data_IF_807731250483
#
_entry.id   IF_807731250483
#
_cell.length_a   1.000
_cell.length_b   1.000
_cell.length_c   1.000
_cell.angle_alpha   90.00
_cell.angle_beta   90.00
_cell.angle_gamma   90.00
#
_symmetry.space_group_name_H-M   'P 1'
#
loop_
_entity.id
_entity.type
_entity.pdbx_description
1 polymer ?
#
# COMPACT_ATOMS: atom_id res chain seq x y z
N UNK A 1 -7.00 -10.34 -1.24
CA UNK A 1 -7.78 -11.22 -0.48
C UNK A 1 -7.26 -12.59 0.03
N UNK A 2 -7.25 -12.80 1.50
CA UNK A 2 -6.41 -13.58 2.10
C UNK A 2 -7.57 -14.34 2.58
N UNK A 3 -6.65 -15.59 2.83
CA UNK A 3 -7.44 -16.65 3.89
C UNK A 3 -6.40 -17.18 4.06
N UNK A 4 -6.89 -16.77 5.65
CA UNK A 4 -5.78 -17.80 6.82
C UNK A 4 -6.57 -19.22 7.41
N UNK A 5 -6.18 -20.13 6.93
CA UNK A 5 -6.53 -22.14 7.50
C UNK A 5 -5.52 -22.12 8.50
N UNK A 6 -6.08 -21.91 9.92
CA UNK A 6 -4.96 -22.48 11.26
C UNK A 6 -5.42 -23.44 11.43
N UNK A 7 -5.05 -24.78 11.61
CA UNK A 7 -5.57 -26.32 11.96
C UNK A 7 -4.60 -26.62 12.95
N UNK A 8 -4.90 -26.72 14.24
CA UNK A 8 -4.29 -27.08 15.93
C UNK A 8 -4.86 -28.54 15.79
N UNK A 9 -3.80 -29.39 15.37
CA UNK A 9 -4.62 -31.03 16.21
C UNK A 9 -3.56 -30.94 17.42
N UNK A 10 -4.17 -31.81 18.57
CA UNK A 10 -3.23 -32.08 19.81
C UNK A 10 -3.96 -33.68 19.69
N UNK A 11 -3.00 -34.92 19.83
CA UNK A 11 -3.20 -35.97 20.06
C UNK A 11 -2.74 -36.42 21.37
N UNK A 12 -3.91 -37.03 22.31
CA UNK A 12 -4.01 -36.97 23.65
C UNK A 12 -3.77 -38.91 23.92
N UNK A 13 -3.50 -39.45 25.00
CA UNK A 13 -3.58 -41.36 24.99
C UNK A 13 -5.32 -41.42 24.86
N UNK A 14 -5.95 -40.54 24.93
CA UNK A 14 -7.87 -40.92 25.80
C UNK A 14 -8.38 -40.08 24.55
N UNK A 15 -7.59 -38.77 23.94
CA UNK A 15 -8.52 -38.49 22.46
C UNK A 15 -7.61 -37.36 21.36
N UNK A 16 -8.53 -36.96 20.27
CA UNK A 16 -8.26 -35.99 19.57
C UNK A 16 -8.70 -35.11 19.27
N UNK A 17 -8.30 -34.40 19.76
CA UNK A 17 -9.39 -32.61 19.33
C UNK A 17 -8.00 -31.95 18.67
N UNK A 18 -9.17 -31.84 17.56
CA UNK A 18 -8.90 -30.75 16.27
C UNK A 18 -9.43 -29.47 16.26
N UNK A 19 -8.75 -27.86 15.67
CA UNK A 19 -9.32 -27.03 16.17
C UNK A 19 -9.17 -26.56 14.83
N UNK A 20 -9.70 -25.84 13.71
CA UNK A 20 -9.74 -25.22 12.77
C UNK A 20 -10.23 -24.23 13.06
N UNK A 21 -9.73 -23.05 12.62
CA UNK A 21 -9.97 -21.99 12.26
C UNK A 21 -9.74 -21.34 11.16
N UNK A 22 -10.65 -20.90 10.59
CA UNK A 22 -10.99 -20.16 8.84
C UNK A 22 -11.33 -18.56 9.02
N UNK A 23 -10.09 -17.70 8.86
CA UNK A 23 -10.30 -16.33 9.14
C UNK A 23 -10.07 -16.01 7.75
N UNK A 24 -11.46 -15.81 7.18
CA UNK A 24 -11.51 -14.86 5.85
C UNK A 24 -11.91 -13.49 5.87
N UNK A 25 -10.65 -12.41 4.96
CA UNK A 25 -11.00 -11.30 4.79
C UNK A 25 -11.89 -10.96 3.52
N UNK A 26 -13.04 -11.60 3.23
CA UNK A 26 -14.33 -11.69 2.13
C UNK A 26 -15.00 -10.62 2.58
N UNK A 27 -16.24 -9.69 2.08
CA UNK A 27 -17.33 -8.94 2.34
C UNK A 27 -18.21 -9.45 2.31
N UNK A 28 -18.41 -10.69 1.49
CA UNK A 28 -19.22 -12.07 1.82
C UNK A 28 -19.02 -12.96 2.83
N UNK A 29 -20.03 -13.81 3.28
CA UNK A 29 -20.26 -14.96 3.91
C UNK A 29 -19.89 -16.00 2.77
N UNK A 30 -18.88 -17.21 3.17
CA UNK A 30 -19.65 -18.80 2.24
C UNK A 30 -21.04 -19.10 2.06
N UNK A 31 -21.20 -19.40 0.85
CA UNK A 31 -22.46 -19.89 0.24
C UNK A 31 -22.96 -20.78 1.25
N UNK A 32 -22.10 -21.63 1.84
CA UNK A 32 -22.93 -22.71 2.92
C UNK A 32 -23.45 -22.05 3.99
N UNK A 33 -22.90 -20.92 4.43
CA UNK A 33 -22.68 -20.03 5.75
C UNK A 33 -24.31 -19.09 5.30
N UNK A 34 -24.46 -18.90 3.95
CA UNK A 34 -25.76 -18.18 3.60
C UNK A 34 -26.99 -19.31 3.47
N UNK A 35 -26.86 -20.59 3.26
CA UNK A 35 -27.58 -21.76 3.55
C UNK A 35 -28.22 -22.31 4.97
N UNK A 36 -27.75 -22.01 5.67
CA UNK A 36 -27.18 -22.13 7.78
C UNK A 36 -28.45 -20.41 7.90
N UNK A 37 -27.75 -19.78 7.43
CA UNK A 37 -28.52 -18.13 7.99
C UNK A 37 -29.49 -17.89 7.56
N UNK A 38 -30.35 -18.86 6.58
CA UNK A 38 -31.75 -18.52 5.75
C UNK A 38 -32.16 -19.56 6.21
N UNK A 39 -31.54 -20.72 6.87
CA UNK A 39 -32.37 -22.10 7.53
C UNK A 39 -33.24 -21.36 8.95
N UNK A 40 -32.13 -20.53 9.39
CA UNK A 40 -32.45 -19.73 10.93
C UNK A 40 -33.31 -18.65 10.90
N UNK A 41 -32.99 -17.30 9.94
CA UNK A 41 -33.35 -16.21 10.24
C UNK A 41 -33.19 -15.88 8.58
N UNK A 42 -34.16 -15.73 7.31
CA UNK A 42 -34.05 -15.55 5.75
C UNK A 42 -34.25 -14.03 5.96
N UNK A 43 -35.08 -13.25 6.41
CA UNK A 43 -34.82 -11.91 6.58
C UNK A 43 -33.51 -11.05 6.96
N UNK A 44 -32.37 -11.84 7.66
CA UNK A 44 -31.29 -11.50 7.79
C UNK A 44 -30.42 -11.50 6.87
N UNK A 45 -30.56 -12.32 5.14
CA UNK A 45 -29.76 -12.27 4.77
C UNK A 45 -29.73 -10.76 3.62
N UNK A 46 -30.82 -10.17 4.01
CA UNK A 46 -31.28 -8.57 2.57
C UNK A 46 -30.53 -7.74 3.63
N UNK A 47 -30.43 -7.85 4.96
CA UNK A 47 -29.61 -7.15 5.48
C UNK A 47 -28.05 -7.62 5.72
N UNK A 48 -27.77 -8.66 5.51
CA UNK A 48 -26.67 -8.42 5.59
C UNK A 48 -26.14 -8.17 4.08
N UNK A 49 -26.46 -8.66 3.06
CA UNK A 49 -26.35 -8.40 1.72
C UNK A 49 -26.15 -7.12 1.30
N UNK A 50 -27.18 -5.68 1.73
CA UNK A 50 -26.80 -4.23 1.81
C UNK A 50 -25.57 -4.23 3.25
N UNK A 51 -25.72 -4.53 4.17
CA UNK A 51 -24.17 -3.98 4.48
C UNK A 51 -23.20 -4.12 3.87
N UNK A 52 -22.55 -5.89 3.46
CA UNK A 52 -21.55 -6.30 2.42
C UNK A 52 -21.49 -5.19 1.56
N UNK A 53 -22.71 -4.31 0.82
CA UNK A 53 -22.49 -3.66 -0.60
C UNK A 53 -22.19 -2.03 -0.07
N UNK A 54 -22.38 -1.45 1.14
CA UNK A 54 -22.63 -0.51 2.31
C UNK A 54 -20.59 -0.41 2.26
N UNK A 55 -20.05 -1.84 2.97
CA UNK A 55 -18.92 -1.90 3.13
C UNK A 55 -17.91 -1.96 2.03
N UNK A 56 -18.28 -2.51 0.86
CA UNK A 56 -17.54 -2.64 -0.05
C UNK A 56 -17.35 -1.05 -1.02
N UNK A 57 -18.62 0.06 -0.78
CA UNK A 57 -18.37 0.96 -1.54
C UNK A 57 -17.92 1.98 -0.36
N UNK A 58 -17.18 1.52 0.51
CA UNK A 58 -16.58 2.39 1.68
C UNK A 58 -15.49 2.01 1.22
N UNK A 59 -14.99 0.75 1.35
CA UNK A 59 -13.71 0.21 1.04
C UNK A 59 -12.96 1.05 -0.31
N UNK A 60 -13.52 1.14 -1.64
CA UNK A 60 -13.62 1.52 -2.71
C UNK A 60 -13.42 2.99 -2.54
N UNK A 61 -14.31 3.76 -1.67
CA UNK A 61 -13.88 4.99 -1.54
C UNK A 61 -12.69 5.64 -1.23
N UNK A 62 -12.21 4.87 0.34
CA UNK A 62 -11.32 4.91 0.91
C UNK A 62 -10.08 4.34 -0.41
N UNK A 63 -10.05 3.32 -1.14
CA UNK A 63 -8.96 3.08 -2.20
C UNK A 63 -8.71 4.11 -2.89
N UNK A 64 -9.97 4.89 -3.53
CA UNK A 64 -9.40 5.94 -4.22
C UNK A 64 -9.21 7.15 -3.50
N UNK A 65 -9.82 7.50 -2.43
CA UNK A 65 -8.78 8.38 -1.45
C UNK A 65 -7.24 8.20 -1.19
N UNK A 66 -6.98 6.90 -0.97
CA UNK A 66 -5.51 6.54 -0.32
C UNK A 66 -4.76 6.79 -1.96
N UNK A 67 -5.31 6.05 -2.96
CA UNK A 67 -4.84 6.33 -4.26
C UNK A 67 -4.08 7.52 -5.12
N UNK A 68 -5.03 8.50 -4.46
CA UNK A 68 -5.42 10.05 -4.95
C UNK A 68 -4.22 11.19 -3.79
N UNK A 69 -4.01 10.14 -2.48
CA UNK A 69 -3.10 11.04 -1.85
C UNK A 69 -2.11 10.79 -1.96
N UNK A 70 -1.89 9.15 -2.26
CA UNK A 70 -0.31 8.60 -2.63
C UNK A 70 0.14 9.35 -4.17
N UNK A 71 -1.02 9.53 -5.31
CA UNK A 71 -0.56 10.17 -6.72
C UNK A 71 -0.25 11.44 -5.88
N UNK A 72 -0.70 12.38 -5.10
CA UNK A 72 -0.47 13.88 -4.84
C UNK A 72 1.00 14.34 -4.69
N UNK A 73 1.04 13.24 -3.30
CA UNK A 73 2.31 12.48 -2.73
C UNK A 73 3.43 12.74 -3.73
N UNK A 74 3.23 11.74 -4.59
CA UNK A 74 4.79 11.34 -5.39
C UNK A 74 4.50 12.93 -6.46
N UNK A 75 3.55 13.41 -7.08
CA UNK A 75 4.02 14.38 -7.55
C UNK A 75 4.47 16.02 -6.75
N UNK A 76 4.31 15.79 -5.90
CA UNK A 76 4.66 16.45 -4.67
C UNK A 76 6.44 16.33 -4.55
N UNK A 77 6.60 14.67 -4.58
CA UNK A 77 8.00 14.95 -4.30
C UNK A 77 8.93 14.76 -5.83
N UNK A 78 8.19 14.46 -6.92
CA UNK A 78 8.93 15.04 -8.10
C UNK A 78 8.95 16.44 -8.47
N UNK A 79 8.16 17.42 -8.30
CA UNK A 79 8.43 18.78 -8.29
C UNK A 79 9.60 19.14 -7.19
N UNK A 80 9.72 18.96 -6.48
CA UNK A 80 10.70 19.16 -5.50
C UNK A 80 11.95 18.35 -5.96
N UNK A 81 12.06 17.26 -5.93
CA UNK A 81 13.44 16.79 -7.03
C UNK A 81 13.60 17.97 -8.07
N UNK A 82 12.62 17.96 -9.04
CA UNK A 82 12.97 18.71 -10.47
C UNK A 82 13.46 19.98 -9.93
N UNK A 83 13.00 21.01 -8.88
CA UNK A 83 13.66 21.68 -8.27
C UNK A 83 15.20 21.90 -7.85
N UNK A 84 15.38 20.79 -6.89
CA UNK A 84 16.36 20.85 -6.41
C UNK A 84 17.74 20.40 -7.68
N UNK A 85 17.18 19.69 -8.73
CA UNK A 85 18.34 19.40 -9.50
C UNK A 85 18.43 20.73 -10.39
N UNK A 86 17.59 21.51 -11.10
CA UNK A 86 17.50 22.69 -11.54
C UNK A 86 18.85 23.64 -10.86
N UNK A 87 18.44 23.78 -9.28
CA UNK A 87 19.01 24.28 -8.42
C UNK A 87 20.63 24.14 -8.30
N UNK A 88 20.46 22.56 -8.29
CA UNK A 88 21.86 22.07 -8.03
C UNK A 88 22.58 22.22 -9.27
N UNK A 89 22.24 22.41 -10.50
CA UNK A 89 22.97 22.18 -11.72
C UNK A 89 23.33 23.68 -12.19
N UNK A 90 22.56 24.64 -11.96
CA UNK A 90 22.44 25.93 -12.22
C UNK A 90 23.38 26.94 -10.94
N UNK A 91 23.33 26.52 -10.01
CA UNK A 91 24.10 26.71 -8.88
C UNK A 91 25.72 26.15 -9.37
N UNK A 92 25.63 25.37 -9.59
CA UNK A 92 27.13 24.13 -9.92
C UNK A 92 27.74 24.71 -11.18
N UNK A 93 27.15 25.23 -11.91
CA UNK A 93 26.99 26.07 -13.11
C UNK A 93 27.71 27.69 -12.85
N UNK A 94 26.99 27.89 -12.20
CA UNK A 94 27.66 29.57 -11.68
C UNK A 94 29.24 29.44 -10.52
N UNK A 95 29.08 28.90 -9.70
CA UNK A 95 30.04 28.49 -9.00
C UNK A 95 31.23 28.33 -9.67
N UNK A 96 31.15 27.56 -10.82
CA UNK A 96 32.07 27.21 -11.81
C UNK A 96 32.74 28.12 -12.42
N UNK A 97 31.67 29.16 -13.74
CA UNK A 97 32.11 30.56 -13.71
C UNK A 97 32.65 31.61 -13.69
N UNK A 98 32.71 31.00 -11.84
CA UNK A 98 33.03 32.56 -10.87
C UNK A 98 34.46 31.82 -10.32
N UNK A 99 35.07 31.22 -11.18
CA UNK A 99 36.92 30.76 -10.99
C UNK A 99 37.12 29.54 -9.96
N UNK A 100 35.93 29.25 -9.51
CA UNK A 100 36.20 27.82 -8.69
C UNK A 100 35.23 26.31 -9.51
N UNK A 101 35.83 25.62 -10.40
CA UNK A 101 35.29 25.05 -11.12
C UNK A 101 35.15 23.43 -10.56
N UNK A 102 36.62 22.85 -9.53
CA UNK A 102 36.26 22.55 -8.98
C UNK A 102 34.89 22.00 -7.81
N UNK A 103 34.35 22.99 -7.24
CA UNK A 103 33.46 23.18 -6.24
C UNK A 103 32.56 23.39 -6.82
N UNK A 104 31.92 24.04 -8.14
CA UNK A 104 30.99 23.82 -9.09
C UNK A 104 30.56 22.33 -9.46
N UNK A 105 31.56 21.58 -9.73
CA UNK A 105 31.78 20.08 -10.54
C UNK A 105 31.23 19.43 -9.39
N UNK A 106 31.88 19.34 -7.98
CA UNK A 106 31.35 19.08 -6.69
C UNK A 106 29.99 18.94 -6.57
N UNK A 107 29.43 20.19 -6.41
CA UNK A 107 28.38 20.48 -6.07
C UNK A 107 27.05 19.57 -7.18
N UNK A 108 27.68 19.79 -8.44
CA UNK A 108 26.45 19.48 -9.41
C UNK A 108 26.42 17.91 -9.48
N UNK A 109 27.49 17.24 -8.96
CA UNK A 109 27.69 16.05 -9.08
C UNK A 109 26.78 15.36 -7.89
N UNK A 110 27.01 15.81 -6.97
CA UNK A 110 26.29 15.33 -5.46
C UNK A 110 24.92 16.02 -5.70
N UNK A 111 24.63 16.86 -6.10
CA UNK A 111 22.61 16.74 -6.44
C UNK A 111 22.50 15.54 -7.27
N UNK A 112 23.41 15.93 -8.61
CA UNK A 112 22.37 14.21 -9.57
C UNK A 112 22.61 13.35 -9.29
N UNK A 113 24.15 12.76 -8.21
CA UNK A 113 24.02 11.52 -7.58
C UNK A 113 22.94 11.09 -6.60
N UNK A 114 22.75 12.47 -5.68
CA UNK A 114 21.83 12.47 -4.86
C UNK A 114 20.45 12.12 -5.40
N UNK A 115 19.71 12.57 -6.09
CA UNK A 115 19.02 12.65 -6.67
C UNK A 115 18.49 11.23 -7.69
N UNK A 116 19.61 10.85 -8.45
CA UNK A 116 19.48 9.69 -9.12
C UNK A 116 19.15 8.46 -8.12
N UNK A 117 20.41 8.33 -6.71
CA UNK A 117 19.69 7.38 -5.82
C UNK A 117 18.89 7.35 -5.19
N UNK A 118 17.79 8.61 -4.79
CA UNK A 118 16.64 8.72 -4.31
C UNK A 118 15.19 8.03 -5.67
N UNK A 119 15.83 8.26 -7.04
CA UNK A 119 14.91 7.50 -7.93
C UNK A 119 15.28 6.18 -8.03
N UNK A 120 15.89 5.75 -7.92
CA UNK A 120 16.51 4.49 -7.93
C UNK A 120 16.02 3.45 -6.40
N UNK A 121 16.43 3.75 -5.75
CA UNK A 121 15.83 3.48 -4.18
C UNK A 121 14.41 3.41 -4.17
N UNK A 122 13.37 4.45 -4.88
CA UNK A 122 12.24 4.50 -4.85
C UNK A 122 11.35 3.99 -6.29
N UNK A 123 12.08 3.28 -6.59
CA UNK A 123 11.42 2.31 -7.71
C UNK A 123 11.64 0.90 -7.42
N UNK A 124 12.62 0.70 -6.11
CA UNK A 124 12.69 -0.71 -5.81
C UNK A 124 11.58 -0.99 -5.02
N UNK A 125 11.36 -0.26 -3.83
CA UNK A 125 10.58 -0.01 -2.88
C UNK A 125 9.01 0.00 -3.30
N UNK A 126 8.62 -0.61 -4.30
CA UNK A 126 7.49 -0.78 -4.70
C UNK A 126 6.76 -2.35 -4.81
#
# INVERSE_FOLDING_TARGET
MSTKQTAARLKHKEGELSVAQNVTDTPFLPVDDFERLNAFKPEAIDWVLKETSSEADHRRRETHRINTLVFIERIIGQIFAFLIGVSGVVGGAWVATRGQPWAGVSISTAALTGLAVVFIKGHSSK
#
